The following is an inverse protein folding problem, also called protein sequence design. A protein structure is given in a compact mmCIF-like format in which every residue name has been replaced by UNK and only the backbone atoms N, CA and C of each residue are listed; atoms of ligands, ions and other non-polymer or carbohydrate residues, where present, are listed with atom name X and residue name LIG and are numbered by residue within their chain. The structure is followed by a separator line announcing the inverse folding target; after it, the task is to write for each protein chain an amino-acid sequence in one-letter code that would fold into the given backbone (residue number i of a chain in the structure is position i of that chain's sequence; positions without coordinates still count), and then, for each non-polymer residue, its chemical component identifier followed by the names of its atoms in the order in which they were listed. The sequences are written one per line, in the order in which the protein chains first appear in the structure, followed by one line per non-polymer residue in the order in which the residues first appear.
data_IF_672542262281
#
_entry.id   IF_672542262281
#
_cell.length_a   1.000
_cell.length_b   1.000
_cell.length_c   1.000
_cell.angle_alpha   90.00
_cell.angle_beta   90.00
_cell.angle_gamma   90.00
#
_symmetry.space_group_name_H-M   'P 1'
#
loop_
_entity.id
_entity.type
_entity.pdbx_description
1 polymer ?
#
# COMPACT_ATOMS: atom_id res chain seq x y z
N UNK A 1 18.97 -2.14 2.93
CA UNK A 1 18.34 -1.54 1.82
C UNK A 1 17.26 -0.81 1.80
N UNK A 2 17.53 0.49 0.61
CA UNK A 2 16.29 1.31 0.47
C UNK A 2 15.18 0.97 -0.56
N UNK A 3 13.75 0.52 -0.42
CA UNK A 3 13.07 0.62 -1.39
C UNK A 3 12.32 1.79 -2.31
N UNK A 4 12.04 2.61 -1.32
CA UNK A 4 11.78 3.92 -1.86
C UNK A 4 12.64 5.52 -1.07
N UNK A 5 12.87 5.92 -1.70
CA UNK A 5 13.40 7.21 -1.33
C UNK A 5 12.93 8.22 -2.26
N UNK A 6 13.19 9.62 -1.59
CA UNK A 6 12.46 11.26 -1.78
C UNK A 6 13.06 11.90 -1.89
N UNK A 7 13.69 12.47 -2.88
CA UNK A 7 15.09 13.40 -2.33
C UNK A 7 14.65 14.93 -2.59
N UNK A 8 13.97 15.44 -1.60
CA UNK A 8 13.48 17.62 -1.84
C UNK A 8 12.39 17.09 -3.10
N UNK A 9 11.98 16.56 -2.93
CA UNK A 9 10.65 16.28 -4.12
C UNK A 9 9.06 17.40 -3.88
N UNK A 10 9.13 17.88 -4.98
CA UNK A 10 8.11 18.93 -4.87
C UNK A 10 7.12 18.53 -6.08
N UNK A 11 5.88 18.63 -5.89
CA UNK A 11 4.74 18.86 -7.09
C UNK A 11 4.37 19.84 -6.69
N UNK A 12 3.39 20.33 -8.30
CA UNK A 12 2.68 21.51 -8.30
C UNK A 12 1.46 20.88 -9.19
N UNK A 13 0.46 21.29 -9.31
CA UNK A 13 -0.54 21.09 -10.45
C UNK A 13 -1.23 22.57 -10.65
N UNK A 14 -0.89 22.96 -12.28
CA UNK A 14 -1.05 23.81 -12.23
C UNK A 14 -0.57 25.58 -11.93
N UNK A 15 -0.90 26.59 -12.02
CA UNK A 15 -0.15 27.68 -11.68
C UNK A 15 -0.64 28.06 -9.66
N UNK A 16 -1.16 26.51 -9.27
CA UNK A 16 -1.76 26.67 -8.07
C UNK A 16 -0.43 26.61 -7.33
N UNK A 17 -0.65 26.01 -5.77
CA UNK A 17 0.42 25.61 -4.62
C UNK A 17 1.22 24.67 -4.61
N UNK A 18 2.00 24.13 -4.10
CA UNK A 18 2.65 23.27 -4.49
C UNK A 18 1.63 21.82 -3.39
N UNK A 19 0.89 20.78 -3.94
CA UNK A 19 0.79 19.90 -3.63
C UNK A 19 1.60 18.74 -2.37
N UNK A 20 2.71 18.95 -3.21
CA UNK A 20 4.03 18.69 -2.14
C UNK A 20 5.10 19.34 -2.35
N UNK A 21 5.42 20.00 -0.96
CA UNK A 21 7.03 21.01 -1.20
C UNK A 21 7.99 19.92 -0.07
N UNK A 22 9.07 19.83 -1.02
CA UNK A 22 10.78 19.61 -0.31
C UNK A 22 10.17 18.20 0.65
N UNK A 23 9.65 17.51 0.26
CA UNK A 23 9.63 16.26 0.46
C UNK A 23 10.87 15.22 0.43
N UNK A 24 11.11 14.85 1.82
CA UNK A 24 12.18 14.05 1.70
C UNK A 24 11.88 12.89 2.85
N UNK A 25 12.05 11.49 2.52
CA UNK A 25 12.08 10.45 3.36
C UNK A 25 12.59 8.87 2.58
N UNK A 26 12.83 8.12 3.43
CA UNK A 26 13.00 6.24 2.72
C UNK A 26 12.34 5.52 3.21
N UNK A 27 12.19 4.34 2.66
CA UNK A 27 11.58 3.49 3.23
C UNK A 27 12.42 2.32 2.78
N UNK A 28 12.77 1.26 4.14
CA UNK A 28 13.43 -0.04 3.54
C UNK A 28 12.86 -1.11 3.00
N UNK A 29 13.31 -2.18 2.40
CA UNK A 29 12.63 -3.09 1.94
C UNK A 29 12.30 -4.06 3.09
N UNK A 30 11.01 -4.24 2.80
CA UNK A 30 9.88 -5.49 3.53
C UNK A 30 10.14 -4.12 5.07
N UNK A 31 9.77 -2.78 4.90
CA UNK A 31 9.35 -2.11 5.88
C UNK A 31 7.61 -1.58 5.61
N UNK A 32 6.87 -1.80 6.77
CA UNK A 32 5.80 -2.00 7.10
C UNK A 32 5.29 -0.09 7.34
N UNK A 33 4.89 0.89 6.83
CA UNK A 33 4.74 2.14 6.94
C UNK A 33 3.40 2.68 6.83
N UNK A 34 2.93 4.03 7.47
CA UNK A 34 1.77 4.63 7.61
C UNK A 34 2.30 5.98 6.57
N UNK A 35 1.34 6.26 5.89
CA UNK A 35 0.91 7.95 5.36
C UNK A 35 0.08 8.44 6.01
N UNK A 36 -0.07 9.22 7.13
CA UNK A 36 -0.88 9.97 7.66
C UNK A 36 -1.11 11.80 7.43
N UNK A 37 -2.28 12.43 7.46
CA UNK A 37 -2.37 13.65 7.61
C UNK A 37 -4.19 13.70 7.00
N UNK A 38 -4.40 14.98 7.14
CA UNK A 38 -5.78 15.52 7.08
C UNK A 38 -6.28 14.91 5.12
N UNK A 39 -7.43 15.41 4.79
CA UNK A 39 -8.03 15.46 3.93
C UNK A 39 -7.08 16.42 2.68
N UNK A 40 -6.78 16.52 1.66
CA UNK A 40 -6.40 17.14 0.88
C UNK A 40 -4.49 17.79 1.30
N UNK A 41 -3.98 16.79 2.45
CA UNK A 41 -2.48 16.91 2.80
C UNK A 41 -1.43 16.64 1.51
N UNK A 42 -1.70 15.86 0.70
CA UNK A 42 -1.04 15.35 -1.04
C UNK A 42 -0.85 13.91 -0.33
N UNK A 43 -1.44 12.96 0.02
CA UNK A 43 -1.35 11.92 0.58
C UNK A 43 -1.56 10.79 -0.60
N UNK A 44 -2.43 11.09 -1.87
CA UNK A 44 -2.74 10.50 -3.23
C UNK A 44 -1.67 10.92 -4.29
N UNK A 45 -1.50 12.63 -4.07
CA UNK A 45 -0.54 12.49 -5.02
C UNK A 45 0.56 11.90 -4.84
N UNK A 46 1.13 11.99 -3.10
CA UNK A 46 2.31 11.22 -2.94
C UNK A 46 2.85 9.55 -3.77
N UNK A 47 1.61 9.00 -3.38
CA UNK A 47 1.33 7.46 -3.73
C UNK A 47 1.01 7.36 -5.42
N UNK A 48 0.34 8.56 -6.38
CA UNK A 48 0.46 8.88 -7.37
C UNK A 48 2.18 8.99 -8.30
N UNK A 49 2.84 9.52 -7.08
CA UNK A 49 3.98 9.83 -7.99
C UNK A 49 5.02 8.26 -7.83
N UNK A 50 5.32 7.44 -6.72
CA UNK A 50 5.52 6.49 -6.59
C UNK A 50 4.90 5.47 -7.81
N UNK A 51 4.00 5.33 -8.16
CA UNK A 51 2.93 4.84 -9.35
C UNK A 51 3.81 5.58 -10.60
N UNK A 52 4.28 6.03 -10.59
CA UNK A 52 4.02 6.98 -12.12
C UNK A 52 3.29 7.63 -12.63
N UNK A 53 1.99 7.86 -11.97
CA UNK A 53 0.90 8.15 -12.89
C UNK A 53 0.62 9.63 -13.00
N UNK A 54 1.81 10.36 -12.26
CA UNK A 54 2.51 11.72 -11.97
C UNK A 54 3.69 11.52 -12.31
N UNK A 55 4.51 12.96 -12.49
CA UNK A 55 5.70 13.35 -12.32
C UNK A 55 5.87 14.28 -11.40
N UNK A 56 7.02 14.22 -10.33
CA UNK A 56 7.46 15.39 -9.46
C UNK A 56 7.60 16.56 -10.60
N UNK A 57 7.46 17.93 -9.97
CA UNK A 57 8.02 19.29 -10.68
C UNK A 57 9.38 19.25 -10.54
N UNK A 58 10.12 19.12 -9.14
CA UNK A 58 11.21 19.03 -8.64
C UNK A 58 11.64 17.99 -7.61
N UNK A 59 12.61 17.78 -7.94
CA UNK A 59 13.50 16.69 -6.63
C UNK A 59 13.36 15.38 -7.57
N UNK A 60 14.16 14.07 -6.76
CA UNK A 60 14.46 12.74 -7.45
C UNK A 60 13.51 11.68 -6.49
N UNK A 61 13.20 10.88 -7.36
CA UNK A 61 11.97 9.51 -6.76
C UNK A 61 12.66 8.34 -7.16
N UNK A 62 13.27 7.77 -6.49
CA UNK A 62 13.99 5.91 -6.55
C UNK A 62 13.45 5.09 -6.00
N UNK A 63 12.53 4.47 -6.66
CA UNK A 63 12.31 3.13 -5.81
C UNK A 63 12.11 2.08 -6.62
N UNK A 64 12.87 0.89 -6.28
CA UNK A 64 13.37 -0.29 -6.69
C UNK A 64 14.73 -0.13 -7.11
N UNK A 65 15.32 0.89 -6.51
CA UNK A 65 17.29 1.08 -7.32
C UNK A 65 16.78 1.70 -8.72
N UNK A 66 15.04 2.16 -9.32
CA UNK A 66 15.09 2.66 -10.38
C UNK A 66 14.34 4.32 -9.77
N UNK A 67 15.83 5.47 -11.12
CA UNK A 67 14.83 6.59 -11.07
C UNK A 67 14.00 6.75 -11.94
N UNK A 68 12.64 7.24 -10.88
CA UNK A 68 11.29 7.30 -11.66
C UNK A 68 11.65 8.32 -12.36
N UNK A 69 12.29 9.46 -11.81
CA UNK A 69 12.13 10.72 -12.56
C UNK A 69 12.73 11.02 -13.86
N UNK A 70 13.69 10.21 -14.45
CA UNK A 70 14.41 10.17 -15.46
C UNK A 70 13.43 9.46 -16.12
N UNK A 71 12.61 7.75 -15.73
CA UNK A 71 12.54 6.95 -16.74
C UNK A 71 11.20 7.69 -17.89
N UNK A 72 11.67 6.77 -18.84
CA UNK A 72 10.96 6.95 -20.31
C UNK A 72 9.79 6.04 -20.22
N UNK A 73 8.62 6.60 -20.67
CA UNK A 73 7.31 6.16 -21.17
C UNK A 73 7.12 4.45 -21.21
N UNK A 74 8.20 3.66 -22.45
CA UNK A 74 8.18 2.60 -22.54
C UNK A 74 8.67 1.99 -21.12
N UNK A 75 9.14 2.07 -20.15
CA UNK A 75 9.59 1.72 -18.77
C UNK A 75 8.56 1.66 -18.02
N UNK A 76 7.28 2.69 -18.09
CA UNK A 76 6.45 2.63 -17.05
C UNK A 76 5.68 1.47 -16.95
N UNK A 77 5.58 0.50 -17.98
CA UNK A 77 4.59 -0.52 -17.52
C UNK A 77 5.23 -1.77 -16.18
N UNK A 78 6.70 -1.58 -16.95
CA UNK A 78 7.62 -2.35 -16.20
C UNK A 78 8.05 -1.85 -14.75
N UNK A 79 7.67 -0.85 -14.33
CA UNK A 79 7.90 -0.34 -12.85
C UNK A 79 6.13 -0.47 -12.36
N UNK A 80 5.46 -0.29 -12.87
CA UNK A 80 3.86 -0.56 -12.38
C UNK A 80 3.87 -2.10 -12.11
N UNK A 81 4.49 -2.76 -12.82
CA UNK A 81 3.82 -4.77 -12.49
C UNK A 81 5.35 -4.75 -11.51
N UNK A 82 5.73 -4.16 -10.85
CA UNK A 82 6.66 -4.21 -9.09
C UNK A 82 6.00 -3.40 -8.07
N UNK A 83 4.79 -2.71 -8.72
CA UNK A 83 3.93 -1.95 -7.64
C UNK A 83 2.46 -2.47 -7.58
N UNK A 84 2.45 -3.10 -6.49
CA UNK A 84 0.88 -3.51 -6.07
C UNK A 84 0.02 -2.54 -5.64
N UNK A 85 -1.40 -2.17 -6.32
CA UNK A 85 -2.15 -0.74 -5.98
C UNK A 85 -3.26 -1.42 -4.86
N UNK A 86 -3.66 -0.75 -3.73
CA UNK A 86 -4.97 -0.82 -3.22
C UNK A 86 -5.61 0.43 -3.16
N UNK A 87 -6.70 0.51 -4.18
CA UNK A 87 -7.63 1.50 -4.00
C UNK A 87 -8.62 1.79 -3.16
N UNK A 88 -9.00 3.02 -2.85
CA UNK A 88 -10.10 3.28 -1.19
C UNK A 88 -11.18 2.69 -2.28
N UNK A 89 -11.52 3.00 -3.36
CA UNK A 89 -13.00 2.70 -4.16
C UNK A 89 -13.12 1.38 -4.61
N UNK A 90 -12.34 0.16 -4.12
CA UNK A 90 -11.43 -1.36 -4.84
C UNK A 90 -11.72 -1.15 -6.68
N UNK A 91 -11.89 -0.25 -7.20
CA UNK A 91 -11.78 -0.14 -8.72
C UNK A 91 -12.37 -0.87 -9.51
N UNK A 92 -12.62 -2.24 -8.55
CA UNK A 92 -13.52 -3.58 -9.57
C UNK A 92 -14.35 -3.55 -11.19
N UNK A 93 -14.24 -4.17 -12.19
CA UNK A 93 -14.73 -4.55 -13.16
C UNK A 93 -16.11 -4.82 -12.86
N UNK A 94 -17.18 -4.69 -12.62
CA UNK A 94 -18.68 -5.14 -12.40
C UNK A 94 -19.11 -6.07 -13.14
N UNK A 95 -18.85 -5.79 -14.69
CA UNK A 95 -18.78 -6.79 -16.13
C UNK A 95 -18.13 -8.05 -15.88
N UNK A 96 -16.98 -8.03 -15.30
CA UNK A 96 -16.11 -9.26 -14.96
C UNK A 96 -16.50 -10.06 -13.63
N UNK A 97 -15.80 -11.34 -13.81
CA UNK A 97 -15.86 -12.09 -12.45
C UNK A 97 -14.86 -11.44 -11.33
N UNK A 98 -15.40 -12.42 -10.43
CA UNK A 98 -13.72 -12.12 -9.41
C UNK A 98 -12.09 -12.43 -10.12
N UNK A 99 -12.42 -13.85 -10.99
CA UNK A 99 -11.52 -14.26 -11.76
C UNK A 99 -10.77 -13.64 -12.54
N UNK A 100 -11.43 -13.23 -13.11
CA UNK A 100 -11.03 -11.73 -14.57
C UNK A 100 -10.44 -10.17 -13.85
N UNK A 101 -11.12 -9.96 -12.97
CA UNK A 101 -11.03 -8.82 -12.16
C UNK A 101 -9.10 -9.31 -11.48
N UNK A 102 -8.93 -10.25 -11.18
CA UNK A 102 -7.75 -10.97 -10.87
C UNK A 102 -6.45 -10.70 -11.30
N UNK A 103 -7.38 -11.87 -12.35
CA UNK A 103 -6.27 -11.84 -13.35
C UNK A 103 -5.49 -10.66 -14.74
N UNK A 104 -6.55 -9.80 -14.44
CA UNK A 104 -5.97 -8.26 -15.43
C UNK A 104 -4.55 -8.10 -15.32
N UNK A 105 -4.23 -7.45 -14.13
CA UNK A 105 -2.51 -7.44 -14.14
C UNK A 105 -1.21 -8.82 -14.64
N UNK A 106 -2.21 -10.04 -15.06
CA UNK A 106 -1.23 -11.16 -15.38
C UNK A 106 -1.63 -11.42 -16.84
N UNK A 107 -2.95 -10.85 -17.48
CA UNK A 107 -2.91 -10.72 -18.79
C UNK A 107 -2.07 -9.66 -19.32
N UNK A 108 -2.01 -8.40 -18.37
CA UNK A 108 -1.41 -6.79 -19.42
C UNK A 108 0.06 -7.58 -19.32
N UNK A 109 0.45 -8.25 -18.25
CA UNK A 109 2.01 -8.64 -17.77
C UNK A 109 2.35 -9.95 -19.48
N UNK A 110 1.50 -10.08 -20.22
CA UNK A 110 1.88 -11.41 -20.81
C UNK A 110 1.79 -12.85 -20.16
N UNK A 111 1.37 -13.05 -19.18
CA UNK A 111 1.28 -14.59 -19.09
C UNK A 111 0.50 -15.42 -19.41
N UNK A 112 0.64 -16.51 -19.75
CA UNK A 112 -0.35 -17.47 -20.32
C UNK A 112 -0.99 -17.89 -19.23
N UNK A 113 -2.57 -18.09 -20.15
CA UNK A 113 -3.91 -18.82 -19.50
C UNK A 113 -3.39 -19.89 -18.02
N UNK A 114 -2.63 -20.86 -18.12
CA UNK A 114 -2.66 -21.90 -17.23
C UNK A 114 -1.71 -21.51 -16.27
N UNK A 115 -0.69 -20.04 -16.71
CA UNK A 115 -0.02 -19.49 -15.23
C UNK A 115 -0.91 -18.27 -14.59
N UNK A 116 -1.52 -17.86 -15.33
CA UNK A 116 -2.58 -16.75 -14.86
C UNK A 116 -3.47 -17.46 -13.70
N UNK A 117 -4.24 -18.76 -14.00
CA UNK A 117 -5.15 -19.40 -13.56
C UNK A 117 -4.25 -19.81 -12.29
N UNK A 118 -3.37 -20.50 -12.02
CA UNK A 118 -2.58 -20.54 -10.72
C UNK A 118 -2.03 -19.98 -9.98
N UNK A 119 -1.68 -18.76 -10.01
CA UNK A 119 -0.92 -17.25 -9.90
C UNK A 119 -2.68 -16.18 -9.05
N UNK A 120 -3.74 -16.52 -10.37
CA UNK A 120 -5.15 -16.02 -9.62
C UNK A 120 -5.25 -16.31 -8.19
N UNK A 121 -5.40 -17.87 -8.16
CA UNK A 121 -6.08 -19.13 -7.35
C UNK A 121 -5.11 -18.78 -5.92
N UNK A 122 -3.82 -19.06 -6.26
CA UNK A 122 -3.16 -18.53 -4.60
C UNK A 122 -3.28 -17.32 -4.42
N UNK A 123 -3.76 -15.99 -5.21
CA UNK A 123 -3.95 -15.05 -4.88
C UNK A 123 -5.37 -15.14 -3.90
N UNK A 124 -6.34 -15.22 -4.39
CA UNK A 124 -7.60 -15.55 -4.10
C UNK A 124 -7.55 -16.33 -2.77
N UNK A 125 -6.61 -17.38 -2.71
CA UNK A 125 -6.60 -18.25 -1.13
C UNK A 125 -5.97 -17.35 -0.06
N UNK A 126 -4.91 -16.53 -0.90
CA UNK A 126 -4.27 -16.34 0.63
C UNK A 126 -5.36 -14.91 1.22
N UNK A 127 -6.31 -14.14 0.68
CA UNK A 127 -7.09 -13.01 1.24
C UNK A 127 -8.53 -13.81 1.69
N UNK A 128 -8.68 -15.60 1.22
CA UNK A 128 -9.44 -16.07 1.97
C UNK A 128 -10.86 -16.07 0.75
N UNK A 129 -10.90 -15.68 -0.23
CA UNK A 129 -11.90 -16.04 -1.49
C UNK A 129 -11.69 -17.24 -2.66
N UNK A 130 -10.86 -18.06 -2.46
CA UNK A 130 -11.06 -19.51 -3.08
C UNK A 130 -12.38 -20.15 -3.30
N UNK A 131 -12.45 -20.44 -4.20
CA UNK A 131 -13.90 -21.10 -4.71
C UNK A 131 -15.04 -19.92 -4.82
N UNK A 132 -14.79 -18.94 -5.03
CA UNK A 132 -14.82 -18.10 -5.26
C UNK A 132 -15.33 -17.09 -7.16
N UNK A 133 -14.21 -17.74 -7.20
CA UNK A 133 -13.60 -17.20 -8.39
C UNK A 133 -14.88 -16.47 -9.64
N UNK A 134 -15.37 -17.56 -9.87
CA UNK A 134 -17.17 -17.23 -11.06
C UNK A 134 -18.12 -16.35 -10.57
N UNK A 135 -18.27 -15.66 -9.57
CA UNK A 135 -18.49 -14.77 -8.81
C UNK A 135 -18.56 -13.39 -9.63
N UNK A 136 -19.47 -12.57 -9.13
CA UNK A 136 -19.59 -11.36 -9.62
C UNK A 136 -19.40 -10.39 -8.68
N UNK A 137 -18.31 -9.12 -8.97
CA UNK A 137 -18.38 -8.54 -7.59
C UNK A 137 -19.31 -8.03 -6.63
N UNK A 138 -20.84 -7.53 -7.81
CA UNK A 138 -21.30 -6.98 -7.05
C UNK A 138 -22.76 -8.17 -6.32
N UNK A 139 -21.68 -9.18 -6.06
CA UNK A 139 -22.50 -10.51 -5.41
C UNK A 139 -21.80 -10.28 -3.91
N UNK A 140 -20.65 -9.28 -4.18
CA UNK A 140 -20.07 -9.26 -2.83
C UNK A 140 -20.21 -8.65 -1.68
N UNK A 141 -20.10 -8.81 -0.37
CA UNK A 141 -19.82 -7.63 0.88
C UNK A 141 -19.01 -6.54 0.32
N UNK A 142 -18.43 -5.21 0.93
CA UNK A 142 -17.91 -4.60 0.92
C UNK A 142 -16.37 -4.75 1.21
N UNK A 143 -16.61 -6.02 1.90
CA UNK A 143 -14.79 -6.58 2.85
C UNK A 143 -14.42 -7.44 1.65
N UNK A 144 -15.22 -8.11 1.06
CA UNK A 144 -15.21 -9.24 0.27
C UNK A 144 -14.63 -8.42 -1.30
N UNK A 145 -15.12 -7.38 -1.84
CA UNK A 145 -14.61 -6.59 -2.41
C UNK A 145 -13.41 -5.98 -2.33
N UNK A 146 -13.20 -5.65 -1.08
CA UNK A 146 -11.77 -4.89 -0.47
C UNK A 146 -10.65 -6.10 -1.17
N UNK A 147 -11.05 -7.49 -0.38
CA UNK A 147 -10.11 -8.18 -0.35
C UNK A 147 -9.38 -9.11 -1.78
N UNK A 148 -10.58 -8.94 -2.76
CA UNK A 148 -11.03 -8.94 -4.10
C UNK A 148 -9.77 -8.16 -4.25
N UNK A 149 -10.01 -6.33 -4.20
CA UNK A 149 -9.12 -5.68 -4.81
C UNK A 149 -7.29 -6.02 -4.71
N UNK A 150 -7.27 -6.15 -2.99
CA UNK A 150 -5.78 -6.47 -2.39
C UNK A 150 -5.46 -7.97 -3.63
N UNK A 151 -6.26 -8.83 -3.46
CA UNK A 151 -5.67 -10.14 -4.56
C UNK A 151 -5.17 -9.66 -5.91
N UNK A 152 -5.92 -8.83 -6.30
CA UNK A 152 -5.26 -8.21 -7.77
C UNK A 152 -4.12 -7.61 -7.48
N UNK A 153 -4.30 -7.10 -6.63
CA UNK A 153 -2.53 -5.71 -6.05
C UNK A 153 -1.45 -6.87 -5.59
N UNK A 154 -1.97 -7.96 -5.41
CA UNK A 154 -0.47 -9.03 -5.29
C UNK A 154 -0.34 -10.26 -6.23
N UNK A 155 -1.68 -10.85 -6.75
CA UNK A 155 -1.04 -11.67 -7.63
C UNK A 155 0.08 -11.61 -8.67
N UNK A 156 0.78 -10.65 -9.05
CA UNK A 156 1.59 -10.50 -9.73
C UNK A 156 3.01 -10.50 -8.95
N UNK A 157 3.12 -10.57 -7.17
CA UNK A 157 4.37 -10.55 -6.09
C UNK A 157 5.06 -9.23 -6.13
N UNK A 158 4.40 -8.08 -6.33
CA UNK A 158 5.05 -7.02 -6.08
C UNK A 158 6.03 -6.60 -4.84
N UNK A 159 7.30 -5.99 -5.23
CA UNK A 159 8.14 -5.64 -4.33
C UNK A 159 7.50 -4.52 -3.58
N UNK A 160 6.74 -3.79 -3.78
CA UNK A 160 6.20 -2.93 -3.35
C UNK A 160 4.54 -2.72 -3.49
N UNK A 161 3.78 -2.59 -2.04
CA UNK A 161 2.58 -2.27 -2.22
C UNK A 161 2.01 -1.80 -1.40
N UNK A 162 1.17 -0.21 -1.90
CA UNK A 162 0.71 0.72 -1.66
C UNK A 162 -0.56 0.54 -1.33
N UNK A 163 -1.46 1.16 -0.79
CA UNK A 163 -2.83 1.61 -0.05
C UNK A 163 -3.45 2.97 -0.11
N UNK A 164 -4.28 2.96 -0.39
CA UNK A 164 -4.92 4.48 -0.13
C UNK A 164 -6.70 3.93 0.44
N UNK A 165 -6.55 4.60 1.62
CA UNK A 165 -7.74 4.28 2.41
C UNK A 165 -8.31 2.92 2.25
N UNK A 166 -7.48 2.10 2.79
CA UNK A 166 -8.00 0.80 2.58
C UNK A 166 -8.98 0.02 3.74
N UNK A 167 -9.05 0.70 4.54
CA UNK A 167 -10.13 0.21 5.17
C UNK A 167 -11.51 1.42 5.48
N UNK A 168 -11.37 2.51 5.15
CA UNK A 168 -12.24 3.73 5.12
C UNK A 168 -13.70 3.32 5.26
N UNK A 169 -14.19 2.37 4.43
CA UNK A 169 -15.79 2.33 4.61
C UNK A 169 -16.03 0.59 5.43
N UNK A 170 -15.22 0.71 5.94
CA UNK A 170 -15.18 -0.78 6.83
C UNK A 170 -15.29 -0.77 8.34
N UNK A 171 -16.22 -1.34 9.09
CA UNK A 171 -16.43 -1.68 10.36
C UNK A 171 -15.22 -2.13 10.80
N UNK A 172 -15.30 -1.90 12.40
CA UNK A 172 -13.17 -1.94 13.24
C UNK A 172 -13.08 -3.39 12.58
N UNK A 173 -13.77 -3.98 12.77
CA UNK A 173 -13.63 -5.69 12.79
C UNK A 173 -13.13 -6.09 11.79
N UNK A 174 -13.27 -5.99 10.77
CA UNK A 174 -13.35 -5.99 8.93
C UNK A 174 -11.63 -4.99 8.84
N UNK A 175 -11.76 -3.91 9.36
CA UNK A 175 -10.80 -3.14 9.58
C UNK A 175 -9.40 -3.73 9.84
N UNK A 176 -9.78 -4.60 10.86
CA UNK A 176 -8.42 -5.60 11.26
C UNK A 176 -8.16 -6.79 10.93
N UNK A 177 -9.58 -7.34 10.48
CA UNK A 177 -8.84 -8.36 9.33
C UNK A 177 -7.95 -7.69 7.86
N UNK A 178 -8.18 -6.96 7.26
CA UNK A 178 -7.81 -6.27 6.04
C UNK A 178 -6.28 -5.76 6.30
N UNK A 179 -6.06 -5.07 7.39
CA UNK A 179 -4.68 -5.13 7.68
C UNK A 179 -3.76 -6.20 8.61
N UNK A 180 -4.14 -6.89 8.74
CA UNK A 180 -3.34 -8.46 9.21
C UNK A 180 -3.13 -9.25 7.93
N UNK A 181 -4.01 -8.88 7.04
CA UNK A 181 -3.79 -9.34 5.47
C UNK A 181 -2.26 -8.62 4.55
N UNK A 182 -2.52 -7.34 5.30
CA UNK A 182 -1.48 -6.34 4.58
C UNK A 182 0.16 -6.64 5.54
N UNK A 183 -0.06 -7.27 6.83
CA UNK A 183 1.13 -7.88 7.91
C UNK A 183 1.80 -8.54 7.15
N UNK A 184 0.90 -9.74 6.94
CA UNK A 184 0.87 -11.48 6.01
C UNK A 184 2.42 -10.56 5.20
N UNK A 185 1.53 -9.86 3.96
CA UNK A 185 2.43 -9.19 3.11
C UNK A 185 3.37 -8.83 3.03
N UNK A 186 4.16 -8.41 4.38
CA UNK A 186 5.25 -7.38 5.07
C UNK A 186 5.62 -8.57 5.27
N UNK A 187 5.03 -9.82 5.91
CA UNK A 187 6.25 -10.53 6.91
C UNK A 187 6.97 -11.33 5.37
N UNK A 188 6.30 -11.46 4.62
CA UNK A 188 6.97 -12.16 3.53
C UNK A 188 7.99 -11.46 2.46
N UNK A 189 8.02 -9.89 3.53
CA UNK A 189 9.31 -9.26 2.64
C UNK A 189 8.54 -8.36 1.44
N UNK A 190 7.18 -8.41 1.63
CA UNK A 190 6.76 -6.88 0.35
C UNK A 190 6.97 -6.13 1.45
N UNK A 191 7.45 -4.63 0.66
CA UNK A 191 7.38 -3.54 1.47
C UNK A 191 5.74 -2.46 1.33
N UNK A 192 5.04 -2.60 2.37
CA UNK A 192 4.01 -1.72 2.32
C UNK A 192 4.25 -0.56 3.24
N UNK A 193 3.21 0.20 2.28
CA UNK A 193 2.86 1.94 2.38
C UNK A 193 1.37 2.22 2.68
N UNK A 194 0.71 1.92 3.37
CA UNK A 194 -0.80 2.75 3.59
C UNK A 194 -0.99 4.04 3.35
N UNK A 195 -1.85 4.74 3.15
CA UNK A 195 -2.36 5.87 3.66
C UNK A 195 -3.76 5.77 4.21
N UNK A 196 -3.69 6.21 5.42
CA UNK A 196 -4.81 6.54 6.15
C UNK A 196 -5.25 7.40 6.78
N UNK A 197 -6.04 8.26 7.56
CA UNK A 197 -6.70 8.95 8.62
C UNK A 197 -6.70 8.44 9.69
N UNK A 198 -7.23 7.28 10.00
CA UNK A 198 -7.70 6.20 11.02
C UNK A 198 -6.45 6.75 12.36
N UNK A 199 -6.31 7.36 12.99
CA UNK A 199 -5.26 7.12 13.80
C UNK A 199 -5.50 6.37 14.76
N UNK A 200 -6.64 5.71 15.47
CA UNK A 200 -7.03 4.45 16.19
C UNK A 200 -6.50 3.27 15.70
N UNK A 201 -6.76 3.23 14.17
CA UNK A 201 -5.94 1.71 13.77
C UNK A 201 -4.36 1.89 13.90
N UNK A 202 -3.56 3.08 13.63
CA UNK A 202 -2.49 3.04 13.36
C UNK A 202 -1.46 3.32 14.86
N UNK A 203 -2.46 3.38 16.20
CA UNK A 203 -1.87 3.72 17.45
C UNK A 203 -1.90 1.94 17.52
N UNK A 204 -2.65 0.83 17.44
CA UNK A 204 -3.02 -0.26 17.68
C UNK A 204 -2.32 -0.94 17.18
N UNK A 205 -1.80 -0.82 15.98
CA UNK A 205 -0.21 -1.36 14.75
C UNK A 205 0.98 -1.00 15.32
N UNK A 206 1.19 -0.19 15.66
CA UNK A 206 2.34 0.21 16.14
C UNK A 206 3.57 0.24 15.54
N UNK A 207 3.00 0.47 14.18
CA UNK A 207 4.25 1.10 12.91
C UNK A 207 4.39 2.20 12.91
N UNK A 208 5.88 2.55 11.97
CA UNK A 208 6.17 4.16 11.64
C UNK A 208 5.62 4.87 11.03
N UNK A 209 5.20 5.73 11.13
CA UNK A 209 4.23 6.90 10.46
C UNK A 209 4.97 7.90 9.87
N UNK A 210 4.80 8.56 8.57
CA UNK A 210 5.03 9.53 7.55
C UNK A 210 3.53 10.42 7.61
N UNK A 211 3.58 11.65 8.67
CA UNK A 211 2.89 12.73 8.84
C UNK A 211 3.20 13.74 7.63
N UNK A 212 2.28 13.27 7.21
CA UNK A 212 1.98 14.98 6.09
C UNK A 212 0.93 15.90 6.18
N UNK A 213 1.43 17.32 6.34
CA UNK A 213 0.92 18.17 6.90
C UNK A 213 0.87 19.57 5.37
N UNK A 214 -0.15 20.39 4.81
CA UNK A 214 -0.05 20.91 3.96
C UNK A 214 1.00 20.84 3.11
N UNK A 215 1.24 19.40 2.65
CA UNK A 215 2.24 19.44 1.61
C UNK A 215 3.72 18.77 2.03
N UNK A 216 3.80 19.39 3.16
CA UNK A 216 5.12 19.13 3.89
C UNK A 216 5.04 17.89 4.59
N UNK A 217 6.38 17.48 4.55
CA UNK A 217 6.24 15.62 5.27
C UNK A 217 7.09 15.80 7.23
N UNK A 218 6.42 15.50 7.74
CA UNK A 218 7.23 15.15 9.33
C UNK A 218 7.20 13.82 9.51
N UNK A 219 8.51 13.44 10.14
CA UNK A 219 8.54 11.85 9.93
C UNK A 219 8.55 12.00 11.49
N UNK A 220 7.73 10.83 12.05
CA UNK A 220 7.55 10.38 13.53
C UNK A 220 8.98 9.13 13.29
N UNK A 221 9.61 9.07 14.36
CA UNK A 221 10.02 7.85 14.48
C UNK A 221 9.63 7.13 15.92
N UNK A 222 9.57 5.71 15.55
CA UNK A 222 8.74 5.14 15.94
C UNK A 222 9.35 4.80 17.76
N UNK A 223 8.52 5.09 18.75
CA UNK A 223 9.21 4.83 20.05
C UNK A 223 8.79 3.32 19.95
N UNK A 224 9.91 2.52 19.85
CA UNK A 224 9.54 0.88 19.99
C UNK A 224 9.07 1.30 22.26
N UNK A 225 8.12 0.86 22.68
CA UNK A 225 8.16 1.10 24.09
C UNK A 225 8.54 -0.29 24.08
N UNK A 226 9.73 -0.27 24.57
CA UNK A 226 10.31 -1.70 25.66
C UNK A 226 9.82 -1.84 26.74
N UNK A 227 8.68 -3.26 26.51
CA UNK A 227 8.05 -3.65 27.31
C UNK A 227 9.42 -3.63 28.50
N UNK A 228 9.16 -2.97 29.49
CA UNK A 228 9.76 -2.99 30.97
C UNK A 228 8.79 -4.16 31.36
N UNK A 229 9.66 -5.18 31.02
CA UNK A 229 9.33 -6.90 32.16
C UNK A 229 10.76 -6.26 33.08
N UNK A 230 9.90 -5.80 34.41
CA UNK A 230 10.82 -6.43 35.65
C UNK A 230 10.39 -5.14 36.89
N UNK A 231 9.40 -5.39 37.43
CA UNK A 231 8.84 -5.19 38.93
C UNK A 231 8.38 -6.73 39.42
N UNK A 232 9.32 -7.66 39.68
CA UNK A 232 8.54 -8.63 40.58
C UNK A 232 8.53 -7.78 41.84
N UNK A 233 7.40 -7.80 42.45
CA UNK A 233 7.53 -7.08 44.26
C UNK A 233 8.41 -8.57 44.94
N UNK A 234 9.54 -8.35 45.38
CA UNK A 234 9.92 -9.21 46.53
C UNK A 234 9.35 -9.17 47.69
N UNK A 235 8.40 -10.55 47.92
CA UNK A 235 8.71 -10.79 49.00
C UNK A 235 9.25 -10.98 50.31
N UNK A 236 9.39 -10.35 51.03
CA UNK A 236 9.28 -9.74 52.25
C UNK A 236 9.25 -10.45 53.43
N UNK A 237 9.79 -11.80 53.48
CA UNK A 237 9.25 -12.60 54.67
C UNK A 237 10.48 -12.34 55.80
N UNK A 238 10.83 -11.38 57.02
CA UNK A 238 11.92 -11.74 57.72
C UNK A 238 11.09 -11.63 59.30
#
# INVERSE_FOLDING_TARGET
MTMVRFERVSKRYGAGKDALSNINFELARGEFAFLTGHSGAGKSTLLKLMMLMERPTRGKIIVDDQDLTTMRLGQVPYHRRKVGVVFQNHQLLFDRTIFDNVALPLQIAGYTPTEAARRVRAALDSVGLLGMEGRNPIELSGGEQQRVGIARAVVHKPALLLADEPTGNLDPELSEEIMNLFLRFQQVGVTVLIATHDIALIERMGHRRLILDHGKLHCSEFQSRKRSANEMPGDDHG
#
